data_IF_676987326188
#
_entry.id   IF_676987326188
#
_cell.length_a   1.000
_cell.length_b   1.000
_cell.length_c   1.000
_cell.angle_alpha   90.00
_cell.angle_beta   90.00
_cell.angle_gamma   90.00
#
_symmetry.space_group_name_H-M   'P 1'
#
loop_
_entity.id
_entity.type
_entity.pdbx_description
1 polymer ?
#
# COMPACT_ATOMS: atom_id res chain seq x y z
N UNK A 1 -18.94 -2.52 0.85
CA UNK A 1 -17.73 -3.52 0.13
C UNK A 1 -19.21 -4.51 -0.66
N UNK A 2 -18.94 -4.61 -2.02
CA UNK A 2 -19.93 -5.47 -2.92
C UNK A 2 -18.64 -7.48 -2.56
N UNK A 3 -19.98 -8.46 -2.12
CA UNK A 3 -19.21 -9.43 -2.00
C UNK A 3 -18.17 -10.06 -3.33
N UNK A 4 -18.68 -9.68 -4.29
CA UNK A 4 -18.34 -9.77 -5.38
C UNK A 4 -16.85 -9.00 -5.95
N UNK A 5 -16.59 -8.10 -5.55
CA UNK A 5 -15.42 -7.56 -5.88
C UNK A 5 -13.94 -8.01 -5.48
N UNK A 6 -13.79 -8.43 -6.24
CA UNK A 6 -12.50 -9.12 -6.84
C UNK A 6 -11.15 -8.17 -6.35
N UNK A 7 -10.99 -7.14 -6.37
CA UNK A 7 -9.58 -5.95 -6.05
C UNK A 7 -9.75 -6.50 -4.83
N UNK A 8 -8.43 -5.25 -4.16
CA UNK A 8 -8.47 -4.33 -3.15
C UNK A 8 -9.34 -3.20 -2.55
N UNK A 9 -9.20 -3.04 -1.62
CA UNK A 9 -10.12 -2.18 -0.64
C UNK A 9 -9.44 -1.03 -0.32
N UNK A 10 -8.56 -0.12 0.42
CA UNK A 10 -7.78 0.69 0.89
C UNK A 10 -8.97 1.39 1.59
N UNK A 11 -8.29 1.74 3.13
CA UNK A 11 -9.19 2.57 3.88
C UNK A 11 -8.33 3.28 4.18
N UNK A 12 -8.84 4.54 4.09
CA UNK A 12 -8.14 5.94 3.91
C UNK A 12 -9.05 6.92 5.20
N UNK A 13 -8.08 7.89 5.48
CA UNK A 13 -9.08 9.20 6.74
C UNK A 13 -8.27 10.10 6.20
N UNK A 14 -9.02 11.75 6.52
CA UNK A 14 -8.96 12.53 5.97
C UNK A 14 -7.64 12.96 7.12
N UNK A 15 -5.99 13.60 6.53
CA UNK A 15 -5.48 14.14 7.50
C UNK A 15 -4.69 15.53 7.21
N UNK A 16 -3.85 16.13 8.29
CA UNK A 16 -3.43 17.05 7.62
C UNK A 16 -2.31 16.72 6.70
N UNK A 17 -1.92 17.66 5.95
CA UNK A 17 -0.52 17.02 4.82
C UNK A 17 0.66 16.96 5.09
N UNK A 18 0.69 17.74 6.69
CA UNK A 18 1.69 17.40 7.49
C UNK A 18 2.01 16.11 8.26
N UNK A 19 1.07 15.37 8.44
CA UNK A 19 0.70 14.09 9.18
C UNK A 19 0.99 13.04 7.78
N UNK A 20 0.54 13.41 6.50
CA UNK A 20 0.59 12.65 5.58
C UNK A 20 2.13 12.37 4.80
N UNK A 21 2.96 13.30 4.77
CA UNK A 21 4.45 13.02 4.71
C UNK A 21 5.39 12.11 5.47
N UNK A 22 4.92 11.57 6.00
CA UNK A 22 5.61 10.24 7.17
C UNK A 22 5.03 9.10 6.88
N UNK A 23 3.82 9.05 6.41
CA UNK A 23 2.38 8.10 6.18
C UNK A 23 2.48 8.03 4.63
N UNK A 24 2.19 6.58 4.12
CA UNK A 24 1.19 6.07 2.61
C UNK A 24 -0.07 7.60 2.74
N UNK A 25 -0.01 7.60 1.40
CA UNK A 25 -1.27 8.80 1.32
C UNK A 25 -1.75 8.14 -0.11
N UNK A 26 -2.83 7.83 -0.15
CA UNK A 26 -3.62 7.49 -1.74
C UNK A 26 -4.02 9.18 -2.26
N UNK A 27 -3.86 8.82 -3.78
CA UNK A 27 -4.31 9.91 -4.58
C UNK A 27 -5.83 9.09 -5.08
N UNK A 28 -6.89 9.85 -5.13
CA UNK A 28 -8.15 9.16 -5.63
C UNK A 28 -8.02 9.44 -7.64
N UNK A 29 -8.87 8.63 -7.99
CA UNK A 29 -8.87 9.40 -9.57
C UNK A 29 -9.66 9.59 -10.03
N UNK A 30 -10.93 9.97 -8.74
CA UNK A 30 -12.40 10.83 -8.71
C UNK A 30 -13.29 9.97 -8.93
N UNK A 31 -13.47 8.64 -8.84
CA UNK A 31 -14.34 7.16 -9.14
C UNK A 31 -13.94 6.49 -7.85
N UNK A 32 -13.70 6.66 -6.80
CA UNK A 32 -13.02 5.62 -6.08
C UNK A 32 -12.69 4.71 -5.97
N UNK A 33 -11.31 4.60 -6.76
CA UNK A 33 -10.23 4.17 -6.76
C UNK A 33 -9.41 5.01 -6.88
N UNK A 34 -8.09 4.40 -6.22
CA UNK A 34 -6.77 4.61 -5.73
C UNK A 34 -5.78 4.61 -7.43
N UNK A 35 -5.92 6.15 -7.95
CA UNK A 35 -5.20 6.49 -9.20
C UNK A 35 -3.58 6.04 -8.95
N UNK A 36 -3.06 6.72 -7.47
CA UNK A 36 -1.62 6.35 -7.24
C UNK A 36 -1.46 6.01 -5.95
N UNK A 37 -0.49 5.97 -5.24
CA UNK A 37 -0.02 5.40 -3.73
C UNK A 37 1.46 6.30 -3.76
N UNK A 38 1.30 7.03 -3.14
CA UNK A 38 2.67 8.22 -2.53
C UNK A 38 3.23 7.70 -1.60
N UNK A 39 3.83 7.02 -0.98
CA UNK A 39 4.74 6.74 -0.12
C UNK A 39 6.10 7.65 0.64
N UNK A 40 5.59 8.04 1.97
CA UNK A 40 6.43 9.47 2.61
C UNK A 40 6.76 10.31 1.56
N UNK A 41 6.20 10.98 1.04
CA UNK A 41 6.14 12.11 -0.05
C UNK A 41 6.57 13.43 0.67
N UNK A 42 7.13 14.45 0.15
CA UNK A 42 7.42 15.54 0.76
C UNK A 42 5.63 16.16 0.81
N UNK A 43 5.53 17.59 1.34
CA UNK A 43 4.43 18.26 1.37
C UNK A 43 4.17 18.92 0.08
N UNK A 44 5.22 19.21 -0.46
CA UNK A 44 5.40 20.03 -2.19
C UNK A 44 4.91 18.83 -3.04
N UNK A 45 5.58 17.54 -2.80
CA UNK A 45 5.25 16.44 -3.81
C UNK A 45 3.76 16.20 -3.63
N UNK A 46 3.21 15.57 -2.66
CA UNK A 46 2.06 15.59 -2.11
C UNK A 46 1.26 16.87 -3.08
N UNK A 47 1.45 18.58 -2.94
CA UNK A 47 0.68 18.87 -3.93
C UNK A 47 0.70 19.10 -4.58
N UNK A 48 1.96 18.90 -5.57
CA UNK A 48 2.36 18.83 -7.04
C UNK A 48 1.40 17.58 -7.58
N UNK A 49 1.46 16.70 -7.17
CA UNK A 49 0.89 15.47 -7.38
C UNK A 49 -0.88 15.55 -7.42
N UNK A 50 -1.59 16.74 -6.75
CA UNK A 50 -2.97 16.88 -6.50
C UNK A 50 -3.71 16.37 -4.99
N UNK A 51 -2.66 15.05 -4.45
CA UNK A 51 -3.25 14.69 -3.23
C UNK A 51 -3.94 15.32 -2.19
N UNK A 52 -3.34 17.13 -2.25
CA UNK A 52 -4.19 17.90 -1.10
C UNK A 52 -5.12 17.96 -1.76
N UNK A 53 -5.99 18.40 -0.74
CA UNK A 53 -7.58 18.74 -0.99
C UNK A 53 -7.33 20.54 -0.48
N UNK A 54 -8.74 20.92 -1.10
CA UNK A 54 -8.95 22.73 -0.47
C UNK A 54 -8.50 22.74 0.97
N UNK A 55 -8.94 21.79 1.78
CA UNK A 55 -8.89 21.89 3.05
C UNK A 55 -7.61 21.59 3.89
N UNK A 56 -6.65 21.54 2.92
CA UNK A 56 -5.16 20.75 3.05
C UNK A 56 -4.76 19.40 3.81
N UNK A 57 -5.70 18.90 3.63
CA UNK A 57 -5.76 17.47 4.17
C UNK A 57 -5.74 16.56 2.72
N UNK A 58 -4.96 15.28 3.59
CA UNK A 58 -4.87 14.09 2.26
C UNK A 58 -5.86 12.87 2.42
N UNK A 59 -5.67 12.19 1.83
CA UNK A 59 -6.38 10.71 2.10
C UNK A 59 -4.83 9.74 2.94
N UNK A 60 -5.05 9.59 3.94
CA UNK A 60 -4.00 8.94 4.76
C UNK A 60 -4.42 7.43 4.45
N UNK A 61 -2.83 6.78 4.76
CA UNK A 61 -3.44 5.27 4.21
C UNK A 61 -3.28 4.92 5.98
N UNK A 62 -4.54 4.14 6.17
CA UNK A 62 -4.54 3.56 7.34
C UNK A 62 -3.61 2.49 7.89
N UNK A 63 -3.21 2.16 6.80
CA UNK A 63 -2.56 0.19 6.74
C UNK A 63 -3.60 -0.68 7.27
N UNK A 64 -4.85 -0.68 6.63
CA UNK A 64 -5.72 -1.24 6.73
C UNK A 64 -6.38 -1.62 5.65
N UNK A 65 -6.17 -2.91 4.52
CA UNK A 65 -6.06 -2.99 3.45
C UNK A 65 -7.59 -4.80 2.76
N UNK A 66 -8.40 -4.28 2.21
CA UNK A 66 -9.03 -5.67 2.31
C UNK A 66 -9.04 -6.22 0.58
N UNK A 67 -8.81 -7.33 0.51
CA UNK A 67 -8.71 -8.47 -0.06
C UNK A 67 -9.55 -9.09 -0.43
N UNK A 68 -10.38 -8.99 -1.96
CA UNK A 68 -11.10 -9.98 -2.97
C UNK A 68 -10.17 -11.14 -2.59
N UNK A 69 -11.27 -12.23 -2.88
CA UNK A 69 -10.91 -14.18 -3.11
C UNK A 69 -10.07 -13.96 -3.99
N UNK A 70 -10.29 -13.70 -5.41
CA UNK A 70 -9.38 -13.80 -6.98
C UNK A 70 -7.70 -13.14 -6.63
N UNK A 71 -7.91 -11.59 -6.05
CA UNK A 71 -6.34 -11.44 -5.69
C UNK A 71 -6.02 -12.48 -4.36
N UNK A 72 -6.83 -12.62 -3.71
CA UNK A 72 -5.69 -13.57 -2.48
C UNK A 72 -5.26 -14.83 -3.01
N UNK A 73 -6.25 -15.17 -4.48
CA UNK A 73 -5.45 -16.36 -4.98
C UNK A 73 -4.88 -16.27 -5.64
N UNK A 74 -4.66 -14.96 -6.59
CA UNK A 74 -3.51 -14.69 -7.46
C UNK A 74 -1.89 -14.80 -6.37
N UNK A 75 -2.25 -13.98 -5.21
CA UNK A 75 -0.90 -13.92 -4.42
C UNK A 75 -1.12 -14.83 -4.10
N UNK A 76 -1.76 -16.21 -3.18
CA UNK A 76 -1.34 -17.52 -2.60
C UNK A 76 -0.03 -17.93 -4.07
N UNK A 77 -0.83 -18.04 -5.35
CA UNK A 77 0.08 -18.82 -6.56
C UNK A 77 1.14 -18.17 -6.85
N UNK A 78 1.93 -17.29 -6.11
CA UNK A 78 3.15 -16.73 -5.97
C UNK A 78 4.04 -17.41 -5.12
N UNK A 79 3.06 -17.98 -4.27
CA UNK A 79 3.98 -19.35 -3.20
C UNK A 79 3.53 -20.99 -3.08
N UNK A 80 2.57 -20.62 -4.34
CA UNK A 80 2.00 -22.26 -3.82
C UNK A 80 2.24 -22.72 -5.42
N UNK A 81 1.96 -24.63 -5.21
CA UNK A 81 1.89 -25.36 -6.65
C UNK A 81 1.06 -26.38 -6.10
N UNK A 82 0.06 -26.83 -7.01
CA UNK A 82 -1.11 -27.57 -6.79
C UNK A 82 -2.09 -27.35 -5.78
N UNK A 83 -1.82 -25.94 -4.94
CA UNK A 83 -2.83 -25.47 -3.86
C UNK A 83 -2.02 -25.72 -2.46
N UNK A 84 -0.96 -26.09 -2.33
CA UNK A 84 0.09 -25.91 -1.33
C UNK A 84 1.16 -25.43 -1.38
N UNK A 85 1.40 -24.54 -0.28
CA UNK A 85 3.03 -23.98 -0.16
C UNK A 85 3.84 -24.54 -0.52
N UNK A 86 4.54 -24.02 -1.47
CA UNK A 86 6.00 -24.08 -2.62
C UNK A 86 7.25 -23.69 -1.50
N UNK A 87 7.68 -24.94 -1.12
CA UNK A 87 9.04 -23.80 0.05
C UNK A 87 10.22 -22.66 -0.67
N UNK A 88 10.28 -23.41 -2.43
CA UNK A 88 11.28 -22.79 -2.90
C UNK A 88 10.69 -21.55 -3.10
N UNK A 89 9.44 -21.28 -3.99
CA UNK A 89 8.84 -20.13 -4.18
C UNK A 89 8.46 -19.38 -3.05
N UNK A 90 7.76 -19.64 -2.05
CA UNK A 90 7.96 -18.94 -0.54
C UNK A 90 9.51 -18.46 -0.22
N UNK A 91 10.72 -19.25 -0.16
CA UNK A 91 11.65 -18.91 0.16
C UNK A 91 12.22 -17.45 -0.65
N UNK A 92 11.88 -17.29 -1.85
CA UNK A 92 11.95 -16.63 -3.10
C UNK A 92 11.61 -15.25 -3.05
N UNK A 93 10.24 -15.38 -2.09
CA UNK A 93 9.30 -13.94 -1.72
C UNK A 93 9.97 -13.04 -0.31
N UNK A 94 10.09 -14.76 0.46
CA UNK A 94 10.40 -14.37 2.25
C UNK A 94 11.68 -14.45 2.38
N UNK A 95 12.59 -13.69 2.29
CA UNK A 95 14.03 -13.49 2.30
C UNK A 95 14.64 -12.01 2.64
N UNK A 96 15.69 -11.74 3.40
CA UNK A 96 16.64 -10.63 3.45
C UNK A 96 17.11 -10.24 2.03
N UNK A 97 17.07 -10.51 0.90
CA UNK A 97 17.55 -10.31 -0.17
C UNK A 97 16.90 -9.30 -1.11
N UNK A 98 15.47 -10.10 -1.05
CA UNK A 98 14.64 -9.25 -1.96
C UNK A 98 13.80 -8.03 -0.65
N UNK A 99 13.46 -8.57 0.18
CA UNK A 99 12.76 -7.67 1.70
C UNK A 99 11.73 -7.01 0.83
N UNK A 100 10.39 -7.62 0.09
CA UNK A 100 9.59 -7.28 -0.17
C UNK A 100 8.41 -6.94 1.05
N UNK A 101 8.16 -5.31 0.53
CA UNK A 101 7.27 -4.86 1.49
C UNK A 101 5.66 -4.55 1.28
N UNK A 102 4.83 -4.79 2.30
CA UNK A 102 3.66 -4.65 1.89
C UNK A 102 2.68 -3.69 0.68
N UNK A 103 3.48 -2.35 1.51
CA UNK A 103 2.56 -1.21 0.95
C UNK A 103 3.40 -0.73 -0.41
N UNK A 104 5.12 -0.99 -0.59
CA UNK A 104 5.87 -0.77 -1.81
C UNK A 104 5.82 -1.82 -2.90
N UNK A 105 5.01 -3.28 -2.56
CA UNK A 105 5.34 -4.13 -3.38
C UNK A 105 4.26 -4.98 -3.61
N UNK A 106 3.00 -4.51 -2.81
CA UNK A 106 1.61 -5.27 -2.84
C UNK A 106 0.73 -4.12 -3.55
N UNK A 107 0.98 -3.12 -2.75
CA UNK A 107 -0.10 -2.00 -3.15
C UNK A 107 -0.09 -1.45 -4.31
N UNK A 108 1.42 -0.56 -4.49
CA UNK A 108 1.86 0.17 -5.73
C UNK A 108 1.22 -0.77 -6.94
N UNK A 109 1.28 -1.94 -7.47
CA UNK A 109 0.90 -2.67 -8.71
C UNK A 109 -1.00 -2.50 -8.80
N UNK A 110 -1.33 -2.54 -7.78
CA UNK A 110 -3.17 -1.95 -7.31
C UNK A 110 -3.16 -0.48 -8.32
N UNK A 111 -2.54 0.58 -7.98
CA UNK A 111 -2.94 1.25 -8.27
C UNK A 111 -3.36 1.94 -9.93
N UNK A 112 -4.25 2.35 -10.16
CA UNK A 112 -4.64 2.73 -11.78
C UNK A 112 -3.06 3.09 -13.00
N UNK A 113 -2.58 4.47 -12.47
CA UNK A 113 -1.34 4.94 -12.70
C UNK A 113 -0.57 4.47 -12.65
N UNK A 114 -0.19 3.17 -11.94
CA UNK A 114 1.46 2.38 -11.99
C UNK A 114 1.37 1.85 -13.10
N UNK A 115 2.73 1.87 -13.47
CA UNK A 115 3.77 1.04 -14.29
C UNK A 115 4.67 0.45 -14.06
N UNK A 116 5.07 -0.81 -14.55
CA UNK A 116 6.07 -1.75 -13.91
C UNK A 116 7.31 -1.26 -14.31
N UNK A 117 7.59 0.12 -15.40
CA UNK A 117 8.85 0.93 -15.02
C UNK A 117 9.41 1.42 -13.91
N UNK A 118 8.09 2.35 -13.48
CA UNK A 118 8.07 3.01 -12.33
C UNK A 118 8.33 2.35 -10.92
N UNK A 119 7.29 0.99 -10.96
CA UNK A 119 7.70 -0.05 -9.97
C UNK A 119 8.97 -0.54 -9.52
N UNK A 120 9.94 -0.96 -10.91
CA UNK A 120 11.10 -0.90 -10.18
C UNK A 120 12.15 -0.02 -9.66
N UNK A 121 11.49 1.17 -9.99
CA UNK A 121 12.08 2.22 -9.20
C UNK A 121 11.95 2.56 -7.76
N UNK A 122 10.70 2.18 -7.38
CA UNK A 122 9.87 2.58 -6.09
C UNK A 122 10.95 2.32 -5.18
N UNK A 123 10.71 2.99 -3.67
CA UNK A 123 11.45 3.02 -2.45
C UNK A 123 11.45 1.40 -1.85
N UNK A 124 12.37 0.96 -1.94
CA UNK A 124 12.17 -0.72 -1.24
C UNK A 124 13.17 -0.74 0.37
N UNK A 125 12.43 -1.50 1.12
CA UNK A 125 12.79 -1.79 2.49
C UNK A 125 14.48 -1.90 2.42
N UNK A 126 14.94 -2.58 1.77
CA UNK A 126 16.22 -3.00 1.15
C UNK A 126 17.09 -2.02 0.25
N UNK A 127 17.97 -2.91 -0.60
CA UNK A 127 18.44 -2.36 -1.66
C UNK A 127 17.80 -2.89 -2.72
N UNK A 128 17.64 -2.02 -4.22
CA UNK A 128 17.19 -2.62 -5.70
C UNK A 128 18.50 -3.25 -6.03
N UNK A 129 18.09 -4.16 -5.83
CA UNK A 129 18.74 -5.61 -6.49
C UNK A 129 18.32 -6.44 -7.31
N UNK A 130 18.69 -7.29 -8.14
CA UNK A 130 18.03 -8.41 -8.99
C UNK A 130 17.10 -9.03 -8.32
N UNK A 131 17.44 -10.03 -6.84
CA UNK A 131 16.34 -10.98 -6.45
C UNK A 131 14.60 -9.63 -6.39
N UNK A 132 14.82 -8.60 -5.70
CA UNK A 132 13.57 -7.68 -5.48
C UNK A 132 12.95 -7.22 -7.00
N UNK A 133 14.22 -7.27 -8.02
CA UNK A 133 13.83 -6.92 -9.45
C UNK A 133 12.45 -8.48 -9.91
N UNK A 134 13.47 -9.51 -9.52
CA UNK A 134 11.99 -10.50 -10.15
C UNK A 134 11.13 -10.67 -9.32
N UNK A 135 10.92 -10.44 -7.96
CA UNK A 135 9.90 -10.55 -7.29
C UNK A 135 8.95 -9.50 -7.54
N UNK A 136 9.55 -8.44 -8.09
CA UNK A 136 8.65 -7.19 -8.57
C UNK A 136 8.01 -7.43 -9.83
N UNK A 137 8.61 -8.12 -10.72
CA UNK A 137 8.44 -8.57 -12.36
C UNK A 137 6.77 -9.70 -11.65
N UNK A 138 7.09 -10.60 -10.83
CA UNK A 138 6.17 -11.66 -10.66
C UNK A 138 4.72 -10.98 -9.87
N UNK A 139 5.04 -10.64 -9.10
CA UNK A 139 4.28 -9.94 -8.91
C UNK A 139 3.08 -8.66 -9.43
N UNK A 140 3.92 -7.88 -10.42
CA UNK A 140 3.17 -7.20 -11.34
C UNK A 140 2.53 -8.53 -12.00
N UNK A 141 2.88 -8.91 -12.48
CA UNK A 141 2.59 -9.83 -13.91
C UNK A 141 1.09 -10.60 -13.03
N UNK A 142 1.07 -11.03 -11.45
CA UNK A 142 -0.27 -11.47 -10.67
C UNK A 142 -1.21 -10.59 -10.62
N UNK A 143 -0.99 -9.58 -10.33
CA UNK A 143 -1.58 -8.41 -9.79
C UNK A 143 -1.66 -7.18 -10.24
N UNK A 144 -1.49 -6.51 -11.41
CA UNK A 144 -1.36 -5.88 -11.83
C UNK A 144 -3.07 -5.15 -12.29
N UNK A 145 -3.76 -6.41 -12.92
CA UNK A 145 -4.69 -6.23 -13.80
C UNK A 145 -6.22 -6.29 -12.51
N UNK A 146 -5.59 -6.19 -11.46
CA UNK A 146 -6.61 -6.02 -10.39
C UNK A 146 -6.80 -3.91 -9.80
N UNK A 147 -8.07 -3.93 -9.61
CA UNK A 147 -7.82 -2.73 -9.45
C UNK A 147 -8.15 -2.38 -7.38
N UNK A 148 -7.47 -1.17 -6.97
CA UNK A 148 -7.95 -1.25 -5.56
C UNK A 148 -8.91 -0.15 -5.39
N UNK A 149 -10.10 -0.12 -4.40
CA UNK A 149 -10.55 0.75 -4.26
C UNK A 149 -10.28 1.80 -2.90
N UNK A 150 -10.56 3.19 -3.24
CA UNK A 150 -10.51 3.59 -1.78
C UNK A 150 -11.69 4.23 -1.23
N UNK A 151 -11.59 3.39 0.06
CA UNK A 151 -13.04 3.60 1.45
C UNK A 151 -12.54 4.75 2.29
N UNK A 152 -13.19 6.06 1.98
CA UNK A 152 -12.21 7.34 2.76
C UNK A 152 -13.66 7.15 4.19
N UNK A 153 -12.80 7.08 5.18
CA UNK A 153 -13.79 7.12 6.32
C UNK A 153 -13.52 8.42 7.11
N UNK A 154 -14.52 9.19 7.04
CA UNK A 154 -14.40 10.41 7.54
C UNK A 154 -16.10 11.24 7.74
N UNK A 155 -16.10 11.77 9.08
CA UNK A 155 -14.99 12.29 10.17
C UNK A 155 -14.49 10.63 10.91
N UNK A 156 -12.99 11.00 11.31
CA UNK A 156 -12.29 9.99 11.79
C UNK A 156 -11.31 10.09 12.17
N UNK A 157 -10.31 9.70 13.57
CA UNK A 157 -9.01 9.89 13.99
C UNK A 157 -8.15 9.28 13.54
N UNK A 158 -6.42 9.43 13.35
CA UNK A 158 -5.86 8.68 13.21
C UNK A 158 -4.97 8.45 14.62
N UNK A 159 -4.69 7.49 14.94
CA UNK A 159 -3.62 7.10 16.11
C UNK A 159 -2.94 6.06 16.14
N UNK A 160 -1.36 6.55 15.58
CA UNK A 160 -0.30 6.02 15.16
C UNK A 160 0.29 5.77 16.33
N UNK A 161 0.33 4.08 16.84
CA UNK A 161 1.56 3.63 18.09
C UNK A 161 2.64 2.58 17.57
N UNK A 162 2.76 2.61 16.89
CA UNK A 162 3.89 1.72 16.02
C UNK A 162 5.34 1.35 17.04
N UNK A 163 5.48 2.40 18.08
CA UNK A 163 6.69 2.11 18.49
C UNK A 163 6.23 2.20 20.32
N UNK A 164 6.67 1.77 21.48
CA UNK A 164 6.22 1.71 22.46
C UNK A 164 6.48 3.12 23.17
N UNK A 165 7.03 3.69 23.11
CA UNK A 165 7.37 5.19 22.94
C UNK A 165 5.95 6.25 23.03
N UNK A 166 5.65 6.09 21.65
CA UNK A 166 4.08 6.39 21.18
C UNK A 166 3.08 5.88 21.75
N UNK A 167 3.12 4.32 22.46
CA UNK A 167 1.90 3.74 23.28
C UNK A 167 2.25 4.36 24.52
N UNK A 168 3.33 4.34 24.69
CA UNK A 168 3.20 5.52 26.14
C UNK A 168 2.40 6.62 26.52
N UNK A 169 3.10 7.13 25.00
CA UNK A 169 2.75 8.94 25.38
C UNK A 169 0.98 8.89 25.38
N UNK A 170 0.34 8.33 24.18
CA UNK A 170 -1.39 8.04 23.66
C UNK A 170 -2.04 7.64 25.49
N UNK A 171 -1.46 6.71 25.91
CA UNK A 171 -1.82 6.53 27.79
C UNK A 171 -1.18 7.29 28.67
N UNK A 172 -0.33 7.87 28.65
CA UNK A 172 -0.26 8.98 29.60
C UNK A 172 -0.17 10.42 29.29
N UNK A 173 -1.11 10.71 27.96
CA UNK A 173 -1.80 12.26 27.77
C UNK A 173 -3.34 12.63 28.87
N UNK A 174 -3.80 11.80 29.40
CA UNK A 174 -5.00 12.12 30.33
C UNK A 174 -5.25 11.47 31.96
N UNK A 175 -3.48 11.73 32.12
CA UNK A 175 -2.77 11.89 33.94
C UNK A 175 -2.31 13.33 34.07
#
# INVERSE_FOLDING_TARGET
IDAQFDGAAAISIKEPVATGKNHGVFLNDGHDYVKCFLHKQTEERLREMGAVNKAGNVDLDTGAVLFGSALLQALFRLISTEGKVDEKKFRQFCNEEARISFYGDFLYPLANDSTLEDFYKEAAEGQLNEALHECRTQIWNAIHHFSMKLLCLSPAEFIHFGTTRELRSLVTKDV
#
